data_IF_377626551613
#
_entry.id   IF_377626551613
#
_cell.length_a   1.000
_cell.length_b   1.000
_cell.length_c   1.000
_cell.angle_alpha   90.00
_cell.angle_beta   90.00
_cell.angle_gamma   90.00
#
_symmetry.space_group_name_H-M   'P 1'
#
loop_
_entity.id
_entity.type
_entity.pdbx_description
1 polymer ?
#
# COMPACT_ATOMS: atom_id res chain seq x y z
N UNK A 1 5.19 -22.74 -1.93
CA UNK A 1 3.93 -21.67 -2.56
C UNK A 1 3.41 -20.82 -1.58
N UNK A 2 3.60 -19.60 -1.44
CA UNK A 2 3.33 -18.61 -0.96
C UNK A 2 2.37 -17.35 -1.54
N UNK A 3 1.08 -17.75 -1.34
CA UNK A 3 0.26 -16.69 -1.80
C UNK A 3 0.20 -15.51 -0.95
N UNK A 4 0.01 -14.22 -2.02
CA UNK A 4 -0.38 -13.28 -1.32
C UNK A 4 -1.76 -13.17 -0.93
N UNK A 5 -2.01 -12.27 -0.01
CA UNK A 5 -3.31 -11.93 1.15
C UNK A 5 -3.92 -11.41 -0.39
N UNK A 6 -5.08 -12.39 -0.33
CA UNK A 6 -6.34 -12.68 -1.52
C UNK A 6 -6.53 -12.42 -2.63
N UNK A 7 -6.70 -13.48 -3.22
CA UNK A 7 -7.33 -13.62 -4.79
C UNK A 7 -8.35 -13.34 -4.11
N UNK A 8 -9.25 -11.53 -4.46
CA UNK A 8 -10.64 -11.25 -4.25
C UNK A 8 -11.99 -12.16 -5.07
N UNK A 9 -11.76 -12.96 -5.34
CA UNK A 9 -12.74 -13.70 -6.14
C UNK A 9 -13.71 -14.08 -5.09
N UNK A 10 -14.66 -13.58 -4.17
CA UNK A 10 -15.81 -13.67 -3.92
C UNK A 10 -16.17 -13.15 -2.21
N UNK A 11 -16.44 -12.19 -2.73
CA UNK A 11 -17.79 -11.32 -1.38
C UNK A 11 -18.37 -10.32 -2.37
N UNK A 12 -19.94 -10.88 -2.29
CA UNK A 12 -21.04 -10.35 -3.17
C UNK A 12 -21.42 -9.49 -1.96
N UNK A 13 -21.12 -8.09 -2.53
CA UNK A 13 -21.33 -6.85 -1.35
C UNK A 13 -21.02 -6.03 -2.36
N UNK A 14 -21.78 -5.19 -3.40
CA UNK A 14 -22.18 -4.22 -3.66
C UNK A 14 -21.25 -2.96 -4.08
N UNK A 15 -19.96 -2.80 -3.62
CA UNK A 15 -18.96 -1.58 -3.62
C UNK A 15 -17.94 -1.88 -4.82
N UNK A 16 -18.06 -0.32 -4.93
CA UNK A 16 -17.22 -0.13 -6.30
C UNK A 16 -15.62 -0.87 -6.14
N UNK A 17 -15.13 -1.54 -6.81
CA UNK A 17 -14.20 -2.19 -7.02
C UNK A 17 -12.55 -1.40 -7.20
N UNK A 18 -12.04 -1.17 -6.30
CA UNK A 18 -10.74 -0.10 -6.72
C UNK A 18 -9.84 -1.17 -6.62
N UNK A 19 -9.65 -1.05 -7.95
CA UNK A 19 -8.00 -1.82 -8.36
C UNK A 19 -6.73 -1.92 -7.59
N UNK A 20 -6.41 -2.58 -6.54
CA UNK A 20 -5.25 -2.74 -5.68
C UNK A 20 -4.47 -2.65 -6.85
N UNK A 21 -3.54 -1.91 -6.88
CA UNK A 21 -2.60 -2.78 -7.63
C UNK A 21 -1.19 -3.60 -6.56
N UNK A 22 -0.77 -4.54 -7.26
CA UNK A 22 0.84 -4.88 -6.16
C UNK A 22 1.57 -4.30 -8.05
N UNK A 23 2.39 -4.33 -7.34
CA UNK A 23 3.23 -4.28 -8.19
C UNK A 23 4.60 -4.98 -7.86
N UNK A 24 5.73 -5.81 -8.18
CA UNK A 24 6.88 -5.62 -7.91
C UNK A 24 7.82 -4.82 -7.63
N UNK A 25 8.56 -4.79 -6.55
CA UNK A 25 9.75 -4.36 -6.31
C UNK A 25 11.30 -5.27 -6.42
N UNK A 26 12.53 -4.75 -5.84
CA UNK A 26 13.51 -5.39 -6.31
C UNK A 26 13.88 -7.02 -5.40
N UNK A 27 13.00 -7.27 -4.29
CA UNK A 27 12.98 -8.39 -3.11
C UNK A 27 11.31 -8.85 -2.99
N UNK A 28 10.58 -8.52 -3.69
CA UNK A 28 9.11 -8.41 -3.12
C UNK A 28 8.22 -7.71 -4.04
N UNK A 29 7.17 -7.76 -3.84
CA UNK A 29 5.62 -7.23 -3.77
C UNK A 29 5.22 -5.99 -3.18
N UNK A 30 4.61 -4.98 -3.76
CA UNK A 30 4.31 -3.72 -2.74
C UNK A 30 3.07 -3.51 -3.29
N UNK A 31 2.14 -2.70 -2.58
CA UNK A 31 0.51 -2.79 -2.66
C UNK A 31 -0.14 -1.61 -1.88
N UNK A 32 -1.06 -0.67 -2.50
CA UNK A 32 -1.83 -0.31 -2.12
C UNK A 32 -3.09 -0.18 -3.01
N UNK A 33 -4.40 0.19 -1.67
CA UNK A 33 -5.86 0.38 -2.15
C UNK A 33 -6.55 1.39 -1.30
N UNK A 34 -7.63 2.04 -1.96
CA UNK A 34 -8.43 2.47 -1.12
C UNK A 34 -9.47 1.60 -0.27
N UNK A 35 -9.58 1.83 1.00
CA UNK A 35 -10.59 1.09 1.63
C UNK A 35 -11.40 1.92 2.24
N UNK A 36 -12.79 1.46 2.52
CA UNK A 36 -14.12 2.51 2.80
C UNK A 36 -14.71 3.82 2.18
N UNK A 37 -14.46 3.28 0.95
CA UNK A 37 -14.63 4.39 -0.04
C UNK A 37 -12.81 4.49 -0.30
N UNK A 38 -13.11 5.95 -0.57
CA UNK A 38 -11.60 6.97 -0.60
C UNK A 38 -11.54 7.84 1.02
N UNK A 39 -12.14 7.19 2.18
CA UNK A 39 -11.62 7.50 3.32
C UNK A 39 -10.45 6.83 4.44
N UNK A 40 -10.22 6.09 3.88
CA UNK A 40 -8.68 5.33 4.17
C UNK A 40 -8.14 4.71 3.18
N UNK A 41 -6.21 4.46 3.40
CA UNK A 41 -5.47 4.07 2.20
C UNK A 41 -5.30 2.98 3.30
N UNK A 42 -4.94 1.67 2.61
CA UNK A 42 -4.37 0.61 3.28
C UNK A 42 -2.92 0.32 1.70
N UNK A 43 -1.97 -0.08 2.82
CA UNK A 43 -0.52 -0.37 1.56
C UNK A 43 0.74 -1.27 3.06
N UNK A 44 1.09 -2.04 2.15
CA UNK A 44 2.28 -3.00 2.18
C UNK A 44 3.00 -3.51 1.43
N UNK A 45 3.82 -4.35 1.84
CA UNK A 45 4.74 -5.13 1.15
C UNK A 45 4.81 -6.71 1.16
N UNK A 46 5.56 -7.45 0.64
CA UNK A 46 5.84 -8.78 1.04
C UNK A 46 7.32 -8.94 0.29
N UNK A 47 8.07 -9.43 1.52
CA UNK A 47 9.64 -9.53 0.46
C UNK A 47 9.64 -11.16 -0.08
N UNK A 48 9.80 -11.77 -0.58
CA UNK A 48 10.10 -13.03 -1.23
C UNK A 48 11.44 -13.44 -0.05
N UNK A 49 11.01 -14.96 0.48
CA UNK A 49 11.73 -15.85 1.23
C UNK A 49 13.50 -15.77 1.01
N UNK A 50 13.76 -15.86 -0.25
CA UNK A 50 15.20 -16.07 -0.73
C UNK A 50 15.78 -14.61 -0.14
N UNK A 51 15.13 -13.37 0.44
CA UNK A 51 15.61 -12.06 0.79
C UNK A 51 15.62 -12.33 2.38
N UNK A 52 14.88 -13.33 3.25
CA UNK A 52 14.97 -13.31 4.45
C UNK A 52 13.65 -12.26 4.65
N UNK A 53 13.81 -11.71 6.45
CA UNK A 53 12.76 -11.45 7.24
C UNK A 53 12.75 -9.59 7.32
N UNK A 54 12.00 -9.07 6.75
CA UNK A 54 11.91 -7.25 7.12
C UNK A 54 12.31 -7.14 8.88
N UNK A 55 13.41 -6.30 8.75
CA UNK A 55 13.91 -5.82 10.46
C UNK A 55 13.03 -4.20 10.09
N UNK A 56 13.42 -3.47 9.61
CA UNK A 56 12.68 -2.24 9.68
C UNK A 56 12.32 -1.82 8.18
N UNK A 57 11.46 -0.65 8.02
CA UNK A 57 11.20 -0.15 6.54
C UNK A 57 11.48 1.30 6.63
N UNK A 58 11.38 2.31 5.96
CA UNK A 58 11.23 3.45 5.77
C UNK A 58 9.72 3.65 4.20
N UNK A 59 8.60 3.53 4.76
CA UNK A 59 7.32 3.65 4.05
C UNK A 59 6.44 4.79 4.16
N UNK A 60 6.26 5.66 2.61
CA UNK A 60 5.22 6.77 2.83
C UNK A 60 4.29 6.43 1.78
N UNK A 61 2.93 6.97 1.92
CA UNK A 61 1.86 6.98 0.66
C UNK A 61 1.51 8.06 0.80
N UNK A 62 1.11 8.42 -0.13
CA UNK A 62 0.87 9.89 -0.93
C UNK A 62 -0.53 10.32 -1.80
N UNK A 63 -1.52 10.73 -0.72
CA UNK A 63 -2.56 10.95 -1.73
C UNK A 63 -3.23 11.89 -2.38
N UNK A 64 -2.97 12.21 -3.65
CA UNK A 64 -4.06 13.24 -4.20
C UNK A 64 -5.24 12.94 -4.61
N UNK A 65 -6.05 14.20 -4.10
CA UNK A 65 -7.58 14.85 -4.47
C UNK A 65 -7.86 15.57 -5.58
N UNK A 66 -8.84 15.04 -6.53
CA UNK A 66 -9.38 15.30 -7.75
C UNK A 66 -10.59 16.12 -7.44
N UNK A 67 -10.31 17.44 -7.42
CA UNK A 67 -11.55 18.98 -7.17
C UNK A 67 -11.31 20.31 -6.91
N UNK A 68 -12.21 20.57 -7.08
CA UNK A 68 -12.51 22.28 -6.48
C UNK A 68 -11.23 22.87 -5.25
N UNK A 69 -10.00 23.07 -5.39
CA UNK A 69 -9.24 22.50 -4.21
C UNK A 69 -7.83 21.76 -3.74
N UNK A 70 -8.24 20.63 -5.01
CA UNK A 70 -7.61 19.91 -5.09
C UNK A 70 -6.04 19.49 -3.52
N UNK A 71 -6.10 18.92 -3.00
CA UNK A 71 -4.98 18.59 -1.91
C UNK A 71 -4.16 17.51 -1.54
N UNK A 72 -2.81 17.64 -1.39
CA UNK A 72 -1.72 16.40 -1.90
C UNK A 72 -1.66 15.91 -0.24
N UNK A 73 -2.07 15.17 0.08
CA UNK A 73 -1.40 14.29 1.58
C UNK A 73 -0.07 13.59 1.78
N UNK A 74 0.26 13.72 2.56
CA UNK A 74 2.20 12.25 2.49
C UNK A 74 1.68 11.89 3.86
N UNK A 75 1.34 10.89 3.82
CA UNK A 75 1.44 9.81 5.32
C UNK A 75 2.85 8.91 5.71
N UNK A 76 3.62 9.52 6.16
CA UNK A 76 4.71 8.47 6.63
C UNK A 76 4.19 7.75 7.63
N UNK A 77 4.80 6.47 7.33
CA UNK A 77 4.51 4.98 8.04
C UNK A 77 6.03 3.89 7.89
N UNK A 78 6.80 4.83 8.57
CA UNK A 78 8.04 4.12 8.26
C UNK A 78 8.18 3.60 9.78
N UNK A 79 8.93 2.53 10.05
CA UNK A 79 8.89 1.71 11.56
C UNK A 79 9.82 0.35 11.69
N UNK A 80 9.77 -0.30 12.31
CA UNK A 80 10.22 -1.87 12.31
C UNK A 80 9.22 -2.73 11.96
N UNK A 81 9.69 -3.51 11.20
CA UNK A 81 8.75 -4.65 10.60
C UNK A 81 8.21 -5.95 11.69
N UNK A 82 7.42 -6.31 11.99
CA UNK A 82 6.99 -7.03 12.69
C UNK A 82 8.23 -8.52 12.84
N UNK A 83 8.41 -9.01 14.10
CA UNK A 83 9.46 -9.94 14.80
C UNK A 83 9.02 -10.77 13.24
N UNK A 84 10.22 -11.61 12.39
CA UNK A 84 9.83 -12.52 11.96
C UNK A 84 9.03 -12.45 10.58
N UNK A 85 8.33 -11.57 10.28
CA UNK A 85 7.75 -11.15 9.16
C UNK A 85 8.47 -10.60 8.02
N UNK A 86 7.77 -11.46 6.76
CA UNK A 86 8.18 -11.14 5.36
C UNK A 86 6.99 -10.10 4.62
N UNK A 87 6.41 -9.85 5.80
CA UNK A 87 5.33 -9.17 5.47
C UNK A 87 5.39 -8.08 6.48
N UNK A 88 4.45 -6.22 5.79
CA UNK A 88 4.12 -5.62 6.62
C UNK A 88 3.25 -4.82 5.80
N UNK A 89 1.98 -4.27 6.71
CA UNK A 89 0.95 -3.35 5.90
C UNK A 89 0.83 -2.20 6.79
N UNK A 90 -0.17 -1.16 6.74
CA UNK A 90 -0.44 -0.39 7.43
C UNK A 90 -1.65 0.39 6.67
N UNK A 91 -2.52 0.69 8.10
CA UNK A 91 -3.53 1.49 7.38
C UNK A 91 -3.99 3.17 8.01
N UNK A 92 -4.36 4.18 7.14
CA UNK A 92 -4.59 5.35 7.61
C UNK A 92 -5.64 6.34 6.98
N UNK A 93 -6.20 6.97 8.16
CA UNK A 93 -7.46 7.49 7.65
C UNK A 93 -6.95 9.07 6.96
N UNK A 94 -7.48 9.20 5.81
CA UNK A 94 -6.86 10.13 4.75
C UNK A 94 -7.68 11.35 5.49
N UNK A 95 -6.89 12.11 5.93
CA UNK A 95 -7.96 13.72 6.98
C UNK A 95 -7.47 14.91 5.69
N UNK A 96 -8.45 15.15 4.79
CA UNK A 96 -8.62 16.09 3.77
C UNK A 96 -10.19 15.59 2.99
N UNK A 97 -10.31 16.90 2.08
CA UNK A 97 -11.96 16.73 1.60
C UNK A 97 -12.27 15.88 1.27
N UNK A 98 -13.28 15.14 1.52
CA UNK A 98 -13.50 13.67 0.52
C UNK A 98 -14.32 13.67 -0.71
N UNK A 99 -13.60 14.30 -1.69
CA UNK A 99 -13.99 14.44 -3.05
C UNK A 99 -14.34 12.97 -3.71
N UNK A 100 -14.68 13.34 -4.69
CA UNK A 100 -15.54 11.88 -5.44
C UNK A 100 -14.29 11.24 -7.03
N UNK A 101 -13.14 12.18 -6.04
CA UNK A 101 -12.07 11.52 -7.20
C UNK A 101 -10.60 11.06 -6.12
N UNK A 102 -9.97 10.32 -6.32
CA UNK A 102 -8.88 10.29 -5.56
C UNK A 102 -7.60 9.54 -6.60
N UNK A 103 -6.21 9.79 -6.72
CA UNK A 103 -5.20 8.75 -6.30
C UNK A 103 -4.39 8.60 -4.84
N UNK A 104 -3.66 7.50 -5.22
CA UNK A 104 -2.94 7.36 -3.87
C UNK A 104 -1.17 6.36 -4.40
N UNK A 105 -0.67 6.77 -4.19
CA UNK A 105 0.63 6.30 -4.57
C UNK A 105 1.55 5.46 -2.79
N UNK A 106 2.06 4.84 -3.06
CA UNK A 106 3.13 3.97 -1.64
C UNK A 106 4.44 3.96 -2.20
N UNK A 107 5.28 3.38 -1.20
CA UNK A 107 6.39 3.37 -1.41
C UNK A 107 7.21 3.39 -0.68
N UNK A 108 8.95 2.82 -0.50
CA UNK A 108 9.41 3.14 0.53
C UNK A 108 10.90 1.77 -0.12
N UNK A 109 11.48 1.54 1.21
CA UNK A 109 12.20 0.61 1.46
C UNK A 109 12.31 0.03 2.69
N UNK A 110 12.64 -1.50 2.87
CA UNK A 110 12.86 -2.83 3.81
C UNK A 110 14.54 -2.79 3.68
N UNK A 111 14.84 -2.72 5.06
CA UNK A 111 16.04 -3.91 5.31
C UNK A 111 15.68 -4.82 5.87
N UNK A 112 16.62 -5.87 4.95
CA UNK A 112 16.08 -7.56 5.81
C UNK A 112 16.90 -7.82 6.29
N UNK A 113 16.58 -8.70 6.98
CA UNK A 113 18.02 -9.92 8.06
C UNK A 113 18.69 -10.42 7.22
N UNK A 114 18.65 -10.60 5.85
CA UNK A 114 19.64 -11.39 5.50
C UNK A 114 20.62 -9.94 4.53
N UNK A 115 20.50 -8.48 4.97
CA UNK A 115 21.46 -7.65 4.26
C UNK A 115 20.94 -6.80 3.52
N UNK A 116 19.81 -7.39 2.45
CA UNK A 116 19.05 -6.66 1.62
C UNK A 116 18.51 -5.25 1.75
N UNK A 117 18.50 -4.63 1.19
CA UNK A 117 17.72 -3.16 1.03
C UNK A 117 16.83 -3.34 -0.23
N UNK A 118 15.58 -3.49 0.50
CA UNK A 118 14.61 -3.80 -0.73
C UNK A 118 13.53 -2.79 -0.78
N UNK A 119 13.84 -2.50 -2.13
CA UNK A 119 12.54 -0.91 -2.89
C UNK A 119 11.44 -1.84 -2.85
N UNK A 120 10.54 -0.60 -2.81
CA UNK A 120 9.19 -1.00 -3.26
C UNK A 120 9.23 -0.61 -5.30
N UNK A 121 7.97 -1.31 -5.86
CA UNK A 121 7.69 -0.93 -6.93
C UNK A 121 6.29 0.35 -7.25
N UNK A 122 6.60 0.75 -6.45
CA UNK A 122 5.89 2.10 -6.19
C UNK A 122 4.35 2.06 -6.96
N UNK A 123 3.63 1.64 -5.99
CA UNK A 123 2.30 0.87 -6.28
C UNK A 123 1.47 2.10 -6.27
N UNK A 124 0.29 2.30 -7.30
CA UNK A 124 -0.59 3.14 -7.44
C UNK A 124 -1.90 2.43 -7.33
N UNK A 125 -3.09 3.86 -6.55
CA UNK A 125 -4.40 2.96 -6.42
C UNK A 125 -5.03 4.61 -7.29
N UNK A 126 -6.24 4.48 -8.40
CA UNK A 126 -6.88 4.99 -8.33
C UNK A 126 -8.43 4.91 -7.38
N UNK A 127 -9.55 6.04 -6.95
CA UNK A 127 -10.55 5.99 -7.04
C UNK A 127 -11.57 6.62 -8.07
N UNK A 128 -12.10 6.02 -8.75
CA UNK A 128 -12.92 6.27 -9.62
C UNK A 128 -14.20 7.36 -9.05
N UNK A 129 -14.47 8.06 -10.14
CA UNK A 129 -15.66 9.36 -9.91
C UNK A 129 -17.34 7.85 -9.85
N UNK A 130 -17.89 8.47 -9.01
CA UNK A 130 -19.37 7.81 -9.18
C UNK A 130 -20.65 8.47 -10.40
#
# INVERSE_FOLDING_TARGET
>A
MSNAPGDFSGSRGSMLATQGITVPGDCGNSWIYFQNGNTQIRTGYVIKSSRGQAFSHTWSATVATLGMGGATGSYPMSGLAPLHSASWQAIRTIVQPYTSKASALAGGTAVTTAGWICSSGDPTAKYPER
#
